data_IF_862743278645
#
_entry.id   IF_862743278645
#
_cell.length_a   1.000
_cell.length_b   1.000
_cell.length_c   1.000
_cell.angle_alpha   90.00
_cell.angle_beta   90.00
_cell.angle_gamma   90.00
#
_symmetry.space_group_name_H-M   'P 1'
#
loop_
_entity.id
_entity.type
_entity.pdbx_description
1 polymer ?
#
# COMPACT_ATOMS: atom_id res chain seq x y z
N UNK A 1 13.30 -11.12 5.36
CA UNK A 1 13.28 -10.14 4.32
C UNK A 1 14.05 -9.08 5.13
N UNK A 2 14.05 -8.30 5.75
CA UNK A 2 14.77 -7.06 6.33
C UNK A 2 16.27 -7.05 6.39
N UNK A 3 16.66 -8.25 6.62
CA UNK A 3 17.70 -8.80 6.86
C UNK A 3 18.50 -9.32 5.79
N UNK A 4 18.29 -9.59 5.01
CA UNK A 4 18.54 -10.04 3.68
C UNK A 4 18.80 -9.25 2.78
N UNK A 5 17.95 -8.08 2.67
CA UNK A 5 18.32 -6.64 2.16
C UNK A 5 19.42 -5.54 2.68
N UNK A 6 19.43 -5.77 4.58
CA UNK A 6 20.14 -4.68 5.16
C UNK A 6 21.71 -5.12 5.64
N UNK A 7 22.05 -6.53 5.17
CA UNK A 7 23.22 -7.34 5.85
C UNK A 7 23.75 -7.93 5.21
N UNK A 8 25.33 -7.71 5.25
CA UNK A 8 25.93 -8.35 3.82
C UNK A 8 25.97 -9.77 4.35
N UNK A 9 25.93 -10.68 4.91
CA UNK A 9 25.48 -12.06 5.58
C UNK A 9 24.21 -12.25 6.45
N UNK A 10 23.30 -12.71 6.04
CA UNK A 10 22.00 -12.68 6.83
C UNK A 10 22.13 -14.03 7.53
N UNK A 11 21.34 -14.62 8.24
CA UNK A 11 21.49 -15.64 9.30
C UNK A 11 19.75 -15.54 9.80
N UNK A 12 18.66 -16.06 10.08
CA UNK A 12 17.66 -16.16 10.88
C UNK A 12 17.18 -17.24 11.59
N UNK A 13 16.83 -17.38 12.34
CA UNK A 13 15.99 -18.39 13.12
C UNK A 13 14.85 -18.37 14.30
N UNK A 14 13.90 -19.15 14.01
CA UNK A 14 12.79 -19.00 14.94
C UNK A 14 12.09 -20.76 14.88
N UNK A 15 10.78 -20.16 15.41
CA UNK A 15 9.58 -21.94 15.56
C UNK A 15 9.26 -22.08 14.45
N UNK A 16 9.40 -20.94 12.97
CA UNK A 16 8.30 -21.47 11.48
C UNK A 16 9.85 -21.29 10.44
N UNK A 17 10.78 -20.62 11.00
CA UNK A 17 11.96 -20.49 9.83
C UNK A 17 13.19 -20.79 10.26
N UNK A 18 14.51 -21.73 9.42
CA UNK A 18 15.64 -21.55 9.81
C UNK A 18 16.40 -21.33 8.48
N UNK A 19 16.99 -19.94 7.99
CA UNK A 19 17.82 -19.45 7.31
C UNK A 19 19.31 -19.86 7.62
N UNK A 20 20.02 -20.36 7.01
CA UNK A 20 21.50 -20.66 7.22
C UNK A 20 22.30 -19.50 6.62
N UNK A 21 23.17 -18.96 7.24
CA UNK A 21 24.14 -18.12 6.87
C UNK A 21 24.14 -17.95 5.13
N UNK A 22 23.68 -16.83 4.76
CA UNK A 22 23.43 -16.56 3.25
C UNK A 22 23.59 -15.40 2.92
N UNK A 23 23.83 -14.91 1.62
CA UNK A 23 23.80 -13.78 1.08
C UNK A 23 23.12 -13.23 -0.31
N UNK A 24 22.20 -12.14 -0.35
CA UNK A 24 21.41 -12.32 -1.44
C UNK A 24 21.76 -11.11 -1.96
N UNK A 25 21.76 -10.84 -3.62
CA UNK A 25 22.48 -9.60 -4.35
C UNK A 25 21.30 -10.03 -5.83
N UNK A 26 21.16 -8.85 -6.11
CA UNK A 26 21.70 -7.12 -5.74
C UNK A 26 21.58 -6.78 -4.30
N UNK A 27 22.03 -6.27 -3.43
CA UNK A 27 21.14 -5.27 -2.72
C UNK A 27 20.55 -3.83 -2.76
N UNK A 28 19.34 -3.92 -2.05
CA UNK A 28 18.52 -2.57 -2.69
C UNK A 28 19.23 -1.11 -2.59
N UNK A 29 19.05 -0.30 -3.51
CA UNK A 29 19.31 1.22 -3.70
C UNK A 29 18.69 1.50 -2.60
N UNK A 30 17.25 1.67 -2.39
CA UNK A 30 17.21 2.49 -1.60
C UNK A 30 17.71 2.04 0.35
N UNK A 31 17.39 2.98 1.21
CA UNK A 31 18.31 2.89 2.42
C UNK A 31 16.78 3.08 3.57
N UNK A 32 16.85 2.45 4.54
CA UNK A 32 17.66 1.43 4.81
C UNK A 32 17.48 0.10 3.82
N UNK A 33 16.02 0.04 3.39
CA UNK A 33 15.28 -0.79 2.72
C UNK A 33 14.36 -0.25 1.71
N UNK A 34 13.98 -1.12 0.40
CA UNK A 34 13.07 -0.87 -0.03
C UNK A 34 11.34 -0.48 1.00
N UNK A 35 10.44 0.45 1.23
CA UNK A 35 9.55 0.60 1.72
C UNK A 35 8.81 -1.11 2.13
N UNK A 36 8.18 -1.08 3.10
CA UNK A 36 7.30 -2.64 3.51
C UNK A 36 6.01 -1.90 3.13
N UNK A 37 5.12 -2.63 2.44
CA UNK A 37 3.35 -2.23 2.87
C UNK A 37 2.76 -3.30 2.82
N UNK A 38 2.00 -3.69 3.61
CA UNK A 38 1.30 -4.79 4.12
C UNK A 38 -0.48 -4.54 3.35
N UNK A 39 -0.48 -6.14 3.26
CA UNK A 39 -2.15 -6.07 2.70
C UNK A 39 -2.89 -6.38 3.79
N UNK A 40 -4.29 -6.35 3.29
CA UNK A 40 -5.56 -7.19 4.28
C UNK A 40 -6.13 -5.72 5.26
N UNK A 41 -7.25 -6.56 5.74
CA UNK A 41 -7.86 -5.48 6.50
C UNK A 41 -8.57 -6.00 8.41
N UNK A 42 -7.83 -7.46 8.58
CA UNK A 42 -7.86 -8.00 9.47
C UNK A 42 -7.04 -7.31 10.88
N UNK A 43 -7.78 -7.02 12.31
CA UNK A 43 -6.88 -6.72 13.21
C UNK A 43 -5.26 -7.22 13.57
N UNK A 44 -4.88 -8.70 13.00
CA UNK A 44 -3.37 -9.34 13.17
C UNK A 44 -2.73 -8.27 12.11
N UNK A 45 -3.11 -7.93 10.46
CA UNK A 45 -2.87 -7.09 9.24
C UNK A 45 -2.49 -5.69 10.03
N UNK A 46 -3.67 -5.08 10.55
CA UNK A 46 -3.44 -3.59 11.10
C UNK A 46 -2.13 -3.63 12.11
N UNK A 47 -2.46 -4.74 12.79
CA UNK A 47 -0.70 -5.03 13.78
C UNK A 47 0.11 -4.63 13.14
N UNK A 48 0.54 -5.63 12.21
CA UNK A 48 2.05 -5.44 10.96
C UNK A 48 2.49 -4.67 10.52
N UNK A 49 1.16 -3.97 10.32
CA UNK A 49 1.28 -2.52 9.85
C UNK A 49 1.81 -1.71 10.51
N UNK A 50 1.21 -1.48 11.63
CA UNK A 50 1.66 -0.46 12.75
C UNK A 50 3.13 -0.89 13.15
N UNK A 51 3.12 -2.59 13.79
CA UNK A 51 4.68 -2.21 13.84
C UNK A 51 5.77 -2.18 13.20
N UNK A 52 5.48 -3.16 12.12
CA UNK A 52 6.75 -3.13 11.20
C UNK A 52 6.38 -2.35 9.49
N UNK A 53 5.41 -1.78 9.25
CA UNK A 53 5.15 -1.08 8.15
C UNK A 53 5.69 0.11 7.27
N UNK A 54 5.74 0.79 6.31
CA UNK A 54 5.62 1.61 6.03
C UNK A 54 4.81 2.01 5.09
N UNK A 55 3.80 1.26 4.55
CA UNK A 55 2.59 1.17 3.90
C UNK A 55 1.29 0.22 4.36
N UNK A 56 0.04 0.77 4.51
CA UNK A 56 -0.96 -0.25 4.17
C UNK A 56 -1.83 -0.29 2.87
N UNK A 57 -1.91 -1.25 2.12
CA UNK A 57 -2.98 -1.48 1.16
C UNK A 57 -3.88 -2.61 1.68
N UNK A 58 -5.32 -1.79 1.74
CA UNK A 58 -6.27 -2.38 2.15
C UNK A 58 -7.02 -2.85 0.39
N UNK A 59 -7.86 -4.03 0.67
CA UNK A 59 -8.73 -3.95 -0.68
C UNK A 59 -9.54 -4.07 -1.30
N UNK A 60 -9.92 -3.31 -1.79
CA UNK A 60 -11.54 -2.32 -2.11
C UNK A 60 -12.30 -2.42 -1.15
N UNK A 61 -11.77 -1.19 -0.18
CA UNK A 61 -12.66 -0.86 0.96
C UNK A 61 -13.41 0.29 0.72
N UNK A 62 -14.64 0.55 0.72
CA UNK A 62 -15.39 2.08 0.57
C UNK A 62 -14.64 3.19 1.69
N UNK A 63 -14.97 4.03 1.56
CA UNK A 63 -14.64 5.01 2.10
C UNK A 63 -15.38 5.17 3.59
N UNK A 64 -16.31 4.60 4.08
CA UNK A 64 -16.76 4.46 5.30
C UNK A 64 -15.94 3.16 6.20
N UNK A 65 -15.92 1.98 5.67
CA UNK A 65 -15.26 1.07 6.06
C UNK A 65 -13.99 1.49 6.73
N UNK A 66 -13.11 1.89 5.07
CA UNK A 66 -12.02 2.67 5.05
C UNK A 66 -11.66 3.79 6.66
N UNK A 67 -12.29 4.37 6.82
CA UNK A 67 -12.39 4.94 7.77
C UNK A 67 -12.23 4.87 9.05
N UNK A 68 -12.97 3.86 9.16
CA UNK A 68 -13.07 2.98 10.78
C UNK A 68 -11.67 2.36 10.85
N UNK A 69 -11.46 1.18 9.80
CA UNK A 69 -10.38 0.70 10.16
C UNK A 69 -8.74 1.74 10.41
N UNK A 70 -8.81 2.97 9.03
CA UNK A 70 -8.07 3.60 9.55
C UNK A 70 -7.90 4.52 11.22
N UNK A 71 -9.04 4.47 11.67
CA UNK A 71 -9.16 4.59 13.12
C UNK A 71 -8.86 3.62 14.29
N UNK A 72 -8.94 2.60 13.51
CA UNK A 72 -8.04 1.52 14.43
C UNK A 72 -6.51 1.48 14.09
N UNK A 73 -5.87 1.40 12.78
CA UNK A 73 -4.81 1.49 12.51
C UNK A 73 -3.88 2.93 12.80
N UNK A 74 -4.75 3.96 13.25
CA UNK A 74 -3.71 5.31 14.65
C UNK A 74 -3.70 4.54 15.90
N UNK A 75 -4.93 4.33 16.34
CA UNK A 75 -4.98 3.71 17.69
C UNK A 75 -3.44 2.63 17.92
N UNK A 76 -3.59 1.87 17.06
CA UNK A 76 -2.25 0.67 17.03
C UNK A 76 -0.84 1.43 17.00
N UNK A 77 -0.84 2.40 15.95
CA UNK A 77 0.00 3.25 15.41
C UNK A 77 0.83 3.98 16.97
N UNK A 78 -0.15 4.77 17.40
CA UNK A 78 0.07 5.54 18.87
C UNK A 78 0.09 4.83 20.12
N UNK A 79 0.35 3.61 20.00
CA UNK A 79 0.89 2.49 21.10
C UNK A 79 2.22 2.24 20.55
N UNK A 80 2.96 2.23 18.95
CA UNK A 80 3.90 2.16 18.80
C UNK A 80 4.71 3.38 18.91
N UNK A 81 4.08 4.58 19.27
CA UNK A 81 5.06 5.91 19.12
C UNK A 81 4.94 6.48 17.64
N UNK A 82 4.38 5.53 16.61
CA UNK A 82 4.04 6.34 15.16
C UNK A 82 2.44 6.89 15.15
N UNK A 83 2.71 7.60 13.74
CA UNK A 83 1.94 8.31 13.54
C UNK A 83 1.24 8.54 11.66
N UNK A 84 -0.54 8.43 11.53
CA UNK A 84 -0.36 7.93 10.30
C UNK A 84 0.81 8.53 9.35
N UNK A 85 1.34 9.63 9.14
CA UNK A 85 2.56 10.62 8.51
C UNK A 85 3.50 9.52 8.54
N UNK A 86 3.65 8.64 8.67
CA UNK A 86 4.89 7.57 8.94
C UNK A 86 4.68 6.37 7.74
N UNK A 87 3.79 6.46 7.45
CA UNK A 87 2.99 5.74 6.46
C UNK A 87 2.44 5.82 5.09
N UNK A 88 2.72 5.52 3.86
CA UNK A 88 1.85 5.30 2.70
C UNK A 88 0.71 4.44 2.60
N UNK A 89 -1.12 4.97 2.70
CA UNK A 89 -2.17 4.36 2.69
C UNK A 89 -2.02 4.41 0.74
N UNK A 90 -2.33 3.25 0.29
CA UNK A 90 -2.96 2.82 -0.98
C UNK A 90 -3.92 2.10 -1.08
N UNK A 91 -5.13 2.04 -2.05
CA UNK A 91 -6.20 1.44 -1.90
C UNK A 91 -6.34 0.83 -3.66
N UNK A 92 -6.71 0.20 -3.59
CA UNK A 92 -7.41 -0.15 -5.48
C UNK A 92 -9.38 0.06 -5.21
N UNK A 93 -10.16 0.50 -5.56
CA UNK A 93 -11.19 0.24 -5.47
C UNK A 93 -11.77 -1.02 -6.07
N UNK A 94 -10.74 -1.46 -6.97
CA UNK A 94 -10.64 -2.82 -7.86
C UNK A 94 -12.15 -3.01 -8.55
N UNK A 95 -12.78 -3.39 -8.94
CA UNK A 95 -13.98 -3.42 -10.34
C UNK A 95 -15.32 -2.82 -10.11
N UNK A 96 -15.06 -1.70 -9.50
CA UNK A 96 -15.78 -0.42 -9.08
C UNK A 96 -15.42 0.60 -9.74
N UNK A 97 -17.06 1.60 -10.57
CA UNK A 97 -16.29 2.66 -11.05
C UNK A 97 -15.29 3.48 -10.35
N UNK A 98 -14.14 4.24 -10.97
CA UNK A 98 -13.53 5.32 -9.95
C UNK A 98 -14.46 6.57 -10.97
N UNK A 99 -14.66 7.49 -9.91
CA UNK A 99 -15.13 8.53 -10.48
C UNK A 99 -14.62 9.74 -9.76
N UNK A 100 -14.94 10.90 -9.94
CA UNK A 100 -14.15 12.37 -8.85
C UNK A 100 -14.46 12.22 -7.53
N UNK A 101 -15.94 11.94 -7.18
CA UNK A 101 -16.26 11.99 -6.10
C UNK A 101 -15.66 11.08 -5.09
N UNK A 102 -15.72 9.72 -5.26
CA UNK A 102 -14.94 8.89 -4.76
C UNK A 102 -13.42 9.11 -4.69
N UNK A 103 -12.71 9.58 -5.72
CA UNK A 103 -11.11 10.00 -5.40
C UNK A 103 -10.73 11.25 -4.10
N UNK A 104 -11.73 11.69 -4.35
CA UNK A 104 -12.18 13.21 -3.10
C UNK A 104 -12.39 12.42 -1.52
N UNK A 105 -13.46 11.67 -1.85
CA UNK A 105 -13.60 11.10 -0.55
C UNK A 105 -12.01 10.26 0.11
N UNK A 106 -11.74 9.44 -1.15
CA UNK A 106 -10.37 8.80 -0.47
C UNK A 106 -9.14 9.93 -0.11
N UNK A 107 -9.25 10.62 -0.97
CA UNK A 107 -8.00 12.12 -0.29
C UNK A 107 -8.52 12.56 0.97
N UNK A 108 -9.75 12.75 1.79
CA UNK A 108 -10.41 13.55 2.22
C UNK A 108 -10.29 12.56 3.77
N UNK A 109 -9.74 11.10 3.62
CA UNK A 109 -9.63 10.19 4.34
C UNK A 109 -8.34 10.33 4.56
N UNK A 110 -7.12 10.84 3.67
CA UNK A 110 -5.60 10.92 3.69
C UNK A 110 -4.96 9.81 3.17
N UNK A 111 -5.88 8.94 1.88
CA UNK A 111 -5.27 7.97 1.26
C UNK A 111 -4.41 8.39 0.35
N UNK A 112 -3.28 8.28 0.13
CA UNK A 112 -2.09 8.76 -0.15
C UNK A 112 -1.77 8.46 -1.95
N UNK A 113 -2.32 6.93 -2.15
CA UNK A 113 -2.68 6.38 -3.45
C UNK A 113 -3.94 5.26 -3.90
N UNK A 114 -4.41 6.00 -5.09
CA UNK A 114 -5.38 5.02 -5.37
C UNK A 114 -4.65 4.02 -6.86
N UNK A 115 -4.87 2.79 -6.76
CA UNK A 115 -4.42 1.91 -7.69
C UNK A 115 -5.55 1.79 -8.64
N UNK A 116 -5.93 2.39 -10.21
CA UNK A 116 -6.85 1.56 -10.49
C UNK A 116 -6.46 0.60 -11.49
N UNK A 117 -7.80 -0.08 -11.97
CA UNK A 117 -7.50 -1.41 -13.01
C UNK A 117 -8.05 -0.95 -14.27
N UNK A 118 -7.33 -1.45 -14.88
CA UNK A 118 -7.74 -1.10 -16.34
C UNK A 118 -7.84 -2.25 -17.12
N UNK A 119 -9.11 -2.95 -17.81
CA UNK A 119 -8.89 -4.55 -18.81
C UNK A 119 -9.18 -3.82 -19.92
N UNK A 120 -8.52 -4.50 -20.52
CA UNK A 120 -8.55 -4.54 -22.02
C UNK A 120 -8.09 -6.23 -22.88
N UNK A 121 -8.48 -6.49 -23.97
CA UNK A 121 -8.95 -7.35 -24.53
C UNK A 121 -7.81 -7.27 -25.77
N UNK A 122 -7.54 -6.24 -26.06
CA UNK A 122 -5.91 -5.31 -27.38
C UNK A 122 -5.54 -4.12 -26.71
N UNK A 123 -4.74 -3.95 -27.82
CA UNK A 123 -3.83 -3.10 -27.58
C UNK A 123 -4.44 -1.34 -28.20
N UNK A 124 -5.64 -1.32 -28.90
CA UNK A 124 -6.42 -0.15 -29.36
C UNK A 124 -6.99 -0.17 -28.07
N UNK A 125 -7.88 -0.75 -27.34
CA UNK A 125 -8.75 -0.99 -26.44
C UNK A 125 -7.87 -0.38 -25.32
N UNK A 126 -6.73 -0.56 -24.72
CA UNK A 126 -5.54 -0.36 -23.80
C UNK A 126 -5.70 0.99 -23.55
N UNK A 127 -5.08 1.41 -24.97
CA UNK A 127 -4.64 3.16 -25.08
C UNK A 127 -6.04 3.70 -24.75
N UNK A 128 -7.40 3.48 -25.63
CA UNK A 128 -8.63 4.02 -25.52
C UNK A 128 -8.97 4.49 -23.96
N UNK A 129 -8.73 3.20 -23.17
CA UNK A 129 -9.14 3.25 -21.84
C UNK A 129 -8.39 3.88 -20.73
N UNK A 130 -7.03 3.59 -21.30
CA UNK A 130 -5.83 4.92 -20.62
C UNK A 130 -6.26 6.74 -21.23
N UNK A 131 -6.33 6.67 -21.99
CA UNK A 131 -6.39 7.61 -22.84
C UNK A 131 -7.65 8.31 -21.60
N UNK A 132 -9.17 7.68 -21.86
CA UNK A 132 -10.16 7.75 -21.36
C UNK A 132 -9.57 8.08 -19.57
N UNK A 133 -8.87 7.25 -18.80
CA UNK A 133 -8.80 7.67 -17.30
C UNK A 133 -7.86 8.75 -17.22
N UNK A 134 -7.17 8.75 -18.28
CA UNK A 134 -6.03 10.08 -17.88
C UNK A 134 -7.03 11.47 -18.15
N UNK A 135 -8.26 11.34 -19.20
CA UNK A 135 -8.56 12.97 -19.20
C UNK A 135 -9.50 12.80 -18.29
N UNK A 136 -10.23 11.47 -17.38
CA UNK A 136 -11.74 11.58 -16.70
C UNK A 136 -11.41 11.37 -15.24
N UNK A 137 -10.38 11.07 -15.04
CA UNK A 137 -9.78 11.15 -13.81
C UNK A 137 -8.40 11.60 -12.99
N UNK A 138 -7.34 10.96 -13.72
CA UNK A 138 -6.51 11.93 -13.71
C UNK A 138 -5.67 12.78 -13.15
N UNK A 139 -5.86 13.73 -14.37
CA UNK A 139 -6.00 15.21 -14.79
C UNK A 139 -6.73 15.75 -13.79
N UNK A 140 -8.30 15.32 -13.67
CA UNK A 140 -9.15 16.37 -12.90
C UNK A 140 -8.89 15.97 -10.83
N UNK A 141 -7.99 14.68 -11.04
CA UNK A 141 -7.63 13.98 -9.27
C UNK A 141 -6.08 15.39 -8.72
N UNK A 142 -5.28 15.81 -10.33
CA UNK A 142 -4.12 16.17 -10.05
C UNK A 142 -4.40 18.04 -9.37
N UNK A 143 -5.18 18.40 -9.89
CA UNK A 143 -6.27 19.49 -9.64
C UNK A 143 -6.76 19.95 -8.30
N UNK A 144 -6.92 18.65 -7.51
CA UNK A 144 -7.68 19.14 -6.18
C UNK A 144 -6.91 19.16 -4.99
#
# INVERSE_FOLDING_TARGET
MRRLWCDDVSAYRDEFYDLPACRQYPKPVQRPHPPIHFGGESDAALRRVADLGQGWYPFSLEPEPLAARLGDLDRLLARCGRARRDLEVSICPYMRPADLDLMKRYRDLGVDQVILLLFAFDLDGLRAALERLAEEIVVPVRAL
#
